data_IF_991546691502
#
_entry.id   IF_991546691502
#
_cell.length_a   1.000
_cell.length_b   1.000
_cell.length_c   1.000
_cell.angle_alpha   90.00
_cell.angle_beta   90.00
_cell.angle_gamma   90.00
#
_symmetry.space_group_name_H-M   'P 1'
#
loop_
_entity.id
_entity.type
_entity.pdbx_description
1 polymer ?
#
# COMPACT_ATOMS: atom_id res chain seq x y z
N UNK A 1 -3.78 -49.60 -20.79
CA UNK A 1 -2.85 -49.49 -19.99
C UNK A 1 -2.07 -48.44 -19.49
N UNK A 2 -2.39 -47.53 -19.25
CA UNK A 2 -1.34 -46.39 -18.48
C UNK A 2 -1.55 -45.84 -16.93
N UNK A 3 -0.22 -46.22 -16.23
CA UNK A 3 -0.18 -45.82 -14.93
C UNK A 3 -0.16 -43.88 -14.48
N UNK A 4 -1.58 -44.72 -13.10
CA UNK A 4 -1.44 -42.92 -12.43
C UNK A 4 -0.17 -43.10 -11.41
N UNK A 5 0.15 -41.50 -11.31
CA UNK A 5 1.30 -41.92 -10.42
C UNK A 5 0.36 -40.87 -9.14
N UNK A 6 0.13 -41.44 -8.26
CA UNK A 6 -0.25 -41.56 -6.61
C UNK A 6 0.72 -40.52 -6.12
N UNK A 7 0.37 -39.28 -5.36
CA UNK A 7 1.22 -38.50 -4.72
C UNK A 7 0.85 -38.37 -3.45
N UNK A 8 1.73 -39.81 -2.79
CA UNK A 8 1.69 -39.36 -1.16
C UNK A 8 1.56 -38.23 -0.40
N UNK A 9 1.11 -37.47 0.51
CA UNK A 9 1.67 -36.29 1.35
C UNK A 9 1.45 -37.33 2.35
N UNK A 10 3.04 -36.88 3.08
CA UNK A 10 3.34 -37.08 4.38
C UNK A 10 3.10 -35.81 5.46
N UNK A 11 1.92 -36.57 6.25
CA UNK A 11 1.55 -35.14 7.14
C UNK A 11 2.40 -35.16 8.29
N UNK A 12 3.20 -34.04 8.56
CA UNK A 12 3.79 -34.38 9.32
C UNK A 12 3.75 -32.74 10.40
N UNK A 13 3.31 -33.95 11.47
CA UNK A 13 2.59 -33.35 12.98
C UNK A 13 3.37 -32.43 13.60
N UNK A 14 3.08 -30.67 13.35
CA UNK A 14 4.33 -30.52 14.56
C UNK A 14 3.79 -30.19 15.92
N UNK A 15 4.60 -31.06 17.16
CA UNK A 15 4.37 -30.50 18.54
C UNK A 15 5.07 -29.26 18.85
N UNK A 16 4.15 -28.44 18.88
CA UNK A 16 4.56 -26.86 19.95
C UNK A 16 5.07 -27.68 21.08
N UNK A 17 6.00 -27.04 21.50
CA UNK A 17 6.86 -27.00 22.47
C UNK A 17 7.11 -25.86 23.50
N UNK A 18 6.02 -25.28 24.46
CA UNK A 18 6.54 -23.99 25.11
C UNK A 18 7.81 -23.88 25.53
N UNK A 19 8.75 -22.79 25.67
CA UNK A 19 9.61 -22.49 26.35
C UNK A 19 9.67 -20.92 26.45
N UNK A 20 9.90 -20.56 27.89
CA UNK A 20 10.43 -19.68 28.74
C UNK A 20 11.09 -18.43 27.98
N UNK A 21 10.33 -16.99 28.78
CA UNK A 21 10.71 -16.08 29.06
C UNK A 21 12.44 -15.71 29.27
N UNK A 22 12.99 -14.95 28.11
CA UNK A 22 14.38 -14.47 28.16
C UNK A 22 14.25 -12.96 28.71
N UNK A 23 14.49 -12.10 29.49
CA UNK A 23 14.99 -10.87 30.11
C UNK A 23 15.99 -10.62 28.80
N UNK A 24 16.53 -9.52 28.08
CA UNK A 24 17.17 -8.91 27.63
C UNK A 24 18.00 -7.48 28.03
N UNK A 25 18.81 -7.69 28.98
CA UNK A 25 19.09 -6.26 29.79
C UNK A 25 19.77 -5.61 28.84
N UNK A 26 19.34 -3.65 28.63
CA UNK A 26 20.20 -2.78 27.99
C UNK A 26 21.57 -2.55 28.27
N UNK A 27 22.46 -2.84 27.40
CA UNK A 27 23.86 -2.36 27.98
C UNK A 27 23.78 -0.65 27.39
N UNK A 28 24.18 -0.10 28.12
CA UNK A 28 24.48 1.11 27.66
C UNK A 28 25.33 1.68 26.57
N UNK A 29 24.65 2.67 25.86
CA UNK A 29 25.39 3.33 24.55
C UNK A 29 25.49 4.48 24.68
N UNK A 30 26.87 4.79 25.79
CA UNK A 30 26.80 6.57 25.71
C UNK A 30 28.24 6.49 25.45
N UNK A 31 28.97 7.09 24.61
CA UNK A 31 30.84 7.57 24.40
C UNK A 31 30.68 7.40 22.94
N UNK A 32 30.75 8.33 21.84
CA UNK A 32 31.43 8.89 20.77
C UNK A 32 31.18 9.87 20.38
N UNK A 33 31.16 10.74 21.27
CA UNK A 33 31.10 12.62 20.89
C UNK A 33 32.83 13.03 21.16
N UNK A 34 33.23 13.67 20.04
CA UNK A 34 34.22 14.30 19.96
C UNK A 34 35.22 14.45 18.33
N UNK A 35 34.87 15.37 17.88
CA UNK A 35 36.54 16.47 16.90
C UNK A 35 36.57 16.04 16.00
N UNK A 36 35.43 16.84 15.27
CA UNK A 36 36.69 17.53 13.47
C UNK A 36 35.90 18.80 13.56
N UNK A 37 36.57 19.79 14.47
CA UNK A 37 36.81 20.77 14.09
C UNK A 37 36.78 21.52 12.92
N UNK A 38 36.49 23.02 12.82
CA UNK A 38 35.54 24.27 11.96
C UNK A 38 36.71 24.50 10.63
N UNK A 39 36.39 24.72 9.51
CA UNK A 39 37.16 24.96 8.22
C UNK A 39 36.28 25.64 7.62
N UNK A 40 35.88 26.99 7.73
CA UNK A 40 35.26 27.99 6.92
C UNK A 40 35.84 27.68 5.32
N UNK A 41 35.25 28.09 4.30
CA UNK A 41 35.43 28.08 2.94
C UNK A 41 35.68 29.62 2.64
N UNK A 42 36.66 29.89 1.85
CA UNK A 42 36.92 31.79 1.73
C UNK A 42 35.62 32.40 0.66
N UNK A 43 35.04 33.16 1.19
CA UNK A 43 34.30 34.25 0.12
C UNK A 43 35.22 34.67 -1.17
N UNK A 44 34.79 34.09 -2.73
CA UNK A 44 34.85 34.97 -3.47
C UNK A 44 33.99 35.21 -4.03
N UNK A 45 33.98 37.13 -4.41
CA UNK A 45 32.99 37.81 -5.37
C UNK A 45 33.55 37.77 -6.39
N UNK A 46 33.08 36.84 -7.58
CA UNK A 46 33.18 37.46 -8.98
C UNK A 46 31.59 37.84 -9.27
N UNK A 47 31.70 38.94 -9.93
CA UNK A 47 30.16 39.61 -10.46
C UNK A 47 30.72 39.41 -11.77
N UNK A 48 29.45 38.69 -12.42
CA UNK A 48 29.47 38.72 -13.93
C UNK A 48 27.79 38.54 -14.33
N UNK A 49 27.63 39.82 -14.93
CA UNK A 49 26.28 40.59 -15.15
C UNK A 49 25.82 39.35 -16.54
N UNK A 50 24.73 39.03 -16.54
CA UNK A 50 23.86 37.89 -17.47
C UNK A 50 22.59 38.28 -17.19
N UNK A 51 22.09 39.17 -18.49
CA UNK A 51 20.59 39.05 -18.75
C UNK A 51 19.57 38.99 -18.30
N UNK A 52 18.43 38.68 -18.18
CA UNK A 52 16.92 38.17 -17.67
C UNK A 52 17.12 37.25 -19.12
N UNK A 53 17.75 36.02 -19.58
CA UNK A 53 16.75 34.96 -19.96
C UNK A 53 15.59 34.31 -19.55
N UNK A 54 14.39 34.65 -20.04
CA UNK A 54 13.25 34.37 -19.65
C UNK A 54 13.51 32.98 -19.88
N UNK A 55 13.00 31.65 -19.04
CA UNK A 55 12.81 30.35 -19.08
C UNK A 55 11.55 30.25 -20.17
N UNK A 56 12.07 28.95 -21.01
CA UNK A 56 11.13 28.62 -22.25
C UNK A 56 9.69 28.46 -21.01
N UNK A 57 8.31 28.93 -21.19
CA UNK A 57 7.09 28.07 -20.57
C UNK A 57 7.18 26.78 -19.96
N UNK A 58 7.00 26.90 -18.69
CA UNK A 58 6.56 25.78 -18.14
C UNK A 58 5.10 25.28 -18.92
N UNK A 59 4.90 24.27 -19.61
CA UNK A 59 4.33 23.80 -20.16
C UNK A 59 2.73 23.06 -18.63
N UNK A 60 2.12 23.97 -18.46
CA UNK A 60 1.12 24.22 -17.15
C UNK A 60 0.51 22.50 -17.57
N UNK A 61 1.13 21.28 -17.24
CA UNK A 61 0.94 20.20 -17.50
C UNK A 61 -0.47 19.89 -16.53
N UNK A 62 -1.79 20.46 -16.99
CA UNK A 62 -2.67 19.46 -15.98
C UNK A 62 -2.62 18.35 -15.44
N UNK A 63 -2.67 18.41 -13.68
CA UNK A 63 -2.21 17.02 -13.01
C UNK A 63 -3.50 16.64 -13.26
N UNK A 64 -3.50 15.31 -13.93
CA UNK A 64 -3.73 14.46 -14.17
C UNK A 64 -5.10 14.16 -12.68
N UNK A 65 -7.06 13.94 -12.88
CA UNK A 65 -7.02 13.81 -11.57
C UNK A 65 -6.88 12.52 -10.97
N UNK A 66 -6.76 12.18 -10.11
CA UNK A 66 -6.36 10.58 -9.01
C UNK A 66 -7.98 10.07 -9.10
N UNK A 67 -8.24 8.82 -9.64
CA UNK A 67 -9.36 7.64 -9.37
C UNK A 67 -8.90 7.08 -7.96
N UNK A 68 -9.56 6.81 -6.96
CA UNK A 68 -9.36 5.76 -6.23
C UNK A 68 -10.31 4.63 -5.95
N UNK A 69 -10.01 3.22 -6.40
CA UNK A 69 -10.64 2.19 -6.20
C UNK A 69 -10.80 1.38 -5.14
N UNK A 70 -11.61 1.53 -4.45
CA UNK A 70 -12.10 0.17 -3.17
C UNK A 70 -12.21 -1.12 -3.89
N UNK A 71 -12.15 -1.88 -3.07
CA UNK A 71 -12.68 -3.40 -3.85
C UNK A 71 -13.71 -3.17 -4.28
N UNK A 72 -14.28 -3.78 -5.42
CA UNK A 72 -15.15 -3.82 -6.38
C UNK A 72 -16.61 -4.29 -5.61
N UNK A 73 -17.77 -3.22 -5.55
CA UNK A 73 -18.63 -4.02 -4.91
C UNK A 73 -19.44 -5.19 -5.58
N UNK A 74 -18.78 -5.06 -6.88
CA UNK A 74 -19.75 -6.99 -7.59
C UNK A 74 -18.83 -7.47 -6.46
N UNK A 75 -17.71 -7.74 -6.43
CA UNK A 75 -16.52 -8.82 -5.86
C UNK A 75 -17.18 -9.15 -4.72
N UNK A 76 -17.48 -8.08 -3.88
CA UNK A 76 -18.05 -7.85 -2.29
C UNK A 76 -19.24 -8.47 -2.11
N UNK A 77 -20.09 -8.43 -3.03
CA UNK A 77 -21.85 -9.17 -3.55
C UNK A 77 -21.59 -10.05 -3.79
N UNK A 78 -20.51 -10.68 -4.49
CA UNK A 78 -20.18 -12.33 -4.70
C UNK A 78 -19.76 -13.40 -3.53
N UNK A 79 -18.98 -12.30 -2.33
CA UNK A 79 -18.45 -12.65 -1.50
C UNK A 79 -19.46 -13.24 -0.79
N UNK A 80 -20.75 -12.15 -0.49
CA UNK A 80 -21.93 -12.37 0.60
C UNK A 80 -22.38 -13.12 0.41
N UNK A 81 -22.95 -13.49 -0.96
CA UNK A 81 -23.50 -14.28 -2.06
C UNK A 81 -23.12 -15.85 -1.31
N UNK A 82 -22.30 -16.21 -1.38
CA UNK A 82 -21.16 -17.23 -1.90
C UNK A 82 -20.69 -17.95 -0.16
N UNK A 83 -20.76 -16.90 0.73
CA UNK A 83 -20.32 -17.08 2.18
C UNK A 83 -19.07 -17.32 1.82
N UNK A 84 -18.24 -17.24 0.83
CA UNK A 84 -16.70 -17.30 0.68
C UNK A 84 -16.25 -16.42 -0.09
N UNK A 85 -14.36 -15.78 0.48
CA UNK A 85 -13.83 -15.19 -0.36
C UNK A 85 -13.28 -15.51 -2.35
N UNK A 86 -12.75 -14.60 -2.55
CA UNK A 86 -12.41 -14.94 -3.95
C UNK A 86 -11.76 -16.34 -3.99
N UNK A 87 -10.73 -16.96 -2.99
CA UNK A 87 -9.93 -18.04 -2.92
C UNK A 87 -10.56 -19.24 -2.34
N UNK A 88 -12.47 -18.99 -1.90
CA UNK A 88 -12.48 -19.81 -1.85
C UNK A 88 -12.69 -20.15 -0.18
N UNK A 89 -11.99 -19.37 0.50
CA UNK A 89 -11.89 -19.70 2.20
C UNK A 89 -13.65 -18.93 2.69
N UNK A 90 -13.74 -19.33 3.77
CA UNK A 90 -14.70 -18.67 4.61
C UNK A 90 -14.20 -17.22 5.19
N UNK A 91 -15.03 -16.35 4.98
CA UNK A 91 -14.42 -15.12 5.74
C UNK A 91 -14.21 -15.07 6.90
N UNK A 92 -13.33 -14.81 7.74
CA UNK A 92 -13.44 -14.17 9.41
C UNK A 92 -14.01 -13.86 9.89
N UNK A 93 -14.96 -13.79 10.71
CA UNK A 93 -15.74 -12.76 11.64
C UNK A 93 -15.13 -12.06 12.55
N UNK A 94 -14.92 -10.50 12.67
CA UNK A 94 -13.83 -9.81 13.90
C UNK A 94 -15.41 -8.83 14.13
N UNK A 95 -15.00 -8.71 15.55
CA UNK A 95 -15.17 -7.14 16.15
C UNK A 95 -14.19 -6.21 16.21
N UNK A 96 -14.44 -4.93 15.58
CA UNK A 96 -13.76 -4.09 15.96
C UNK A 96 -13.34 -3.30 17.07
N UNK A 97 -12.33 -3.33 17.22
CA UNK A 97 -11.93 -2.05 18.65
C UNK A 97 -11.89 -0.92 18.07
N UNK A 98 -11.89 -0.26 16.91
CA UNK A 98 -11.86 1.09 16.27
C UNK A 98 -10.91 1.16 15.20
N UNK A 99 -10.31 1.65 14.25
CA UNK A 99 -9.40 1.96 13.48
C UNK A 99 -9.02 1.17 12.19
N UNK A 100 -9.77 0.03 12.34
CA UNK A 100 -9.40 -0.74 11.28
C UNK A 100 -9.62 -0.51 9.87
N UNK A 101 -8.72 -0.66 8.46
CA UNK A 101 -8.94 0.01 7.65
C UNK A 101 -9.49 -0.57 6.54
N UNK A 102 -11.04 -0.15 6.24
CA UNK A 102 -12.12 -0.76 5.40
C UNK A 102 -12.15 -0.69 3.93
N UNK A 103 -11.67 -1.65 3.03
CA UNK A 103 -11.54 -1.68 2.10
C UNK A 103 -12.73 -1.76 1.05
N UNK A 104 -13.63 -1.98 1.47
CA UNK A 104 -14.95 -1.54 1.08
C UNK A 104 -15.83 -0.45 0.62
N UNK A 105 -15.08 0.62 1.53
CA UNK A 105 -15.84 2.22 1.75
C UNK A 105 -14.45 2.86 2.05
N UNK A 106 -13.36 2.89 2.39
CA UNK A 106 -12.33 3.33 2.77
C UNK A 106 -12.04 4.36 3.36
N UNK A 107 -13.11 3.54 4.59
CA UNK A 107 -12.87 4.77 6.37
C UNK A 107 -12.13 3.34 7.23
N UNK A 108 -12.44 3.79 8.23
CA UNK A 108 -11.47 3.01 9.66
C UNK A 108 -13.18 2.87 10.20
N UNK A 109 -12.89 1.03 10.98
CA UNK A 109 -14.06 1.06 11.79
C UNK A 109 -14.25 1.68 12.62
N UNK A 110 -15.14 1.49 13.31
CA UNK A 110 -16.02 2.32 14.41
C UNK A 110 -15.61 1.36 15.53
N UNK A 111 -15.52 1.39 16.95
CA UNK A 111 -15.62 0.17 17.78
C UNK A 111 -16.50 -0.18 17.66
N UNK A 112 -16.68 -1.47 18.31
CA UNK A 112 -17.63 -2.85 18.42
C UNK A 112 -18.44 -2.95 17.00
N UNK A 113 -18.05 -2.31 15.77
CA UNK A 113 -18.34 -2.79 14.48
C UNK A 113 -18.15 -4.11 14.29
N UNK A 114 -19.03 -4.67 13.02
CA UNK A 114 -18.62 -6.39 13.12
C UNK A 114 -18.27 -6.29 11.25
N UNK A 115 -17.01 -6.88 11.18
CA UNK A 115 -16.24 -6.99 10.24
C UNK A 115 -16.14 -8.25 9.62
N UNK A 116 -15.54 -8.12 8.25
CA UNK A 116 -15.07 -9.84 7.72
C UNK A 116 -13.40 -9.51 7.66
N UNK A 117 -13.20 -10.52 7.89
CA UNK A 117 -11.16 -10.90 7.05
C UNK A 117 -11.30 -11.32 6.04
N UNK A 118 -11.23 -10.88 4.55
CA UNK A 118 -11.24 -11.87 3.51
C UNK A 118 -9.50 -12.07 2.61
N UNK A 119 -9.07 -13.15 2.29
CA UNK A 119 -8.23 -12.74 1.08
C UNK A 119 -8.76 -11.88 -0.17
N UNK A 120 -7.74 -11.34 -0.60
CA UNK A 120 -8.02 -10.40 -1.67
C UNK A 120 -6.74 -10.46 -2.40
N UNK A 121 -6.68 -10.37 -3.72
CA UNK A 121 -5.68 -10.24 -4.37
C UNK A 121 -5.93 -8.86 -5.46
N UNK A 122 -5.46 -7.73 -5.61
CA UNK A 122 -5.67 -6.45 -6.05
C UNK A 122 -5.68 -6.92 -7.78
N UNK A 123 -4.44 -7.97 -7.91
CA UNK A 123 -4.20 -7.89 -9.57
C UNK A 123 -4.93 -8.88 -9.98
N UNK A 124 -5.63 -9.61 -10.88
CA UNK A 124 -6.40 -10.13 -11.02
C UNK A 124 -5.82 -11.26 -12.20
N UNK A 125 -4.60 -10.65 -13.08
CA UNK A 125 -4.24 -11.47 -13.61
C UNK A 125 -2.77 -12.73 -12.91
N UNK A 126 -3.09 -13.80 -13.23
CA UNK A 126 -1.98 -15.09 -12.76
C UNK A 126 -0.67 -14.60 -12.96
N UNK A 127 -0.30 -13.91 -12.24
CA UNK A 127 1.42 -13.95 -12.56
C UNK A 127 1.85 -13.89 -10.63
N UNK A 128 3.71 -13.29 -11.33
CA UNK A 128 4.21 -13.41 -9.79
C UNK A 128 4.01 -12.26 -9.08
N UNK A 129 3.66 -11.50 -9.32
CA UNK A 129 3.30 -9.64 -8.58
C UNK A 129 1.85 -9.85 -8.03
N UNK A 130 0.77 -11.04 -8.25
CA UNK A 130 -0.28 -11.13 -7.59
C UNK A 130 -0.15 -11.82 -5.97
N UNK A 131 -0.03 -10.61 -5.62
CA UNK A 131 -0.38 -10.55 -4.05
C UNK A 131 -1.15 -10.94 -3.14
N UNK A 132 -1.67 -11.61 -2.12
CA UNK A 132 -2.75 -12.49 -1.85
C UNK A 132 -2.26 -11.69 -0.10
N UNK A 133 -3.55 -10.92 0.27
CA UNK A 133 -3.41 -10.65 2.02
C UNK A 133 -4.41 -10.59 2.34
N UNK A 134 -4.59 -10.46 3.99
CA UNK A 134 -5.78 -10.07 4.44
C UNK A 134 -6.24 -8.58 4.04
N UNK A 135 -7.78 -8.76 4.03
CA UNK A 135 -8.06 -7.27 4.11
C UNK A 135 -9.84 -7.03 5.02
N UNK A 136 -9.79 -6.02 5.35
CA UNK A 136 -11.09 -6.01 6.33
C UNK A 136 -12.15 -5.21 5.84
N UNK A 137 -13.33 -5.56 5.69
CA UNK A 137 -14.61 -5.50 4.72
C UNK A 137 -15.64 -5.59 5.57
N UNK A 138 -16.68 -4.82 5.06
CA UNK A 138 -18.37 -5.15 5.50
C UNK A 138 -19.24 -6.33 5.72
N UNK A 139 -19.53 -7.38 6.84
CA UNK A 139 -20.11 -8.61 6.27
C UNK A 139 -21.77 -7.72 5.07
N UNK A 140 -21.90 -6.82 5.80
CA UNK A 140 -23.15 -6.35 4.95
C UNK A 140 -22.86 -5.12 3.82
N UNK A 141 -23.96 -4.96 3.14
CA UNK A 141 -23.93 -3.85 1.73
C UNK A 141 -23.61 -2.88 2.89
N UNK A 142 -22.32 -1.83 2.50
CA UNK A 142 -21.86 -0.20 2.48
C UNK A 142 -22.33 0.64 1.32
N UNK A 143 -21.90 1.79 1.43
CA UNK A 143 -22.53 3.01 0.75
C UNK A 143 -21.01 3.07 -0.16
N UNK A 144 -20.18 2.32 -0.08
CA UNK A 144 -18.93 2.27 -0.63
C UNK A 144 -18.02 3.48 -0.97
N UNK A 145 -17.03 3.48 -1.49
CA UNK A 145 -16.36 4.89 -1.69
C UNK A 145 -16.69 5.36 -3.22
N UNK A 146 -17.14 6.70 -3.28
CA UNK A 146 -16.79 7.63 -4.78
C UNK A 146 -15.51 7.30 -5.00
N UNK A 147 -15.23 7.04 -6.07
CA UNK A 147 -13.83 7.34 -6.88
C UNK A 147 -13.35 8.32 -7.21
N UNK A 148 -14.19 9.27 -7.30
CA UNK A 148 -14.19 10.32 -7.99
C UNK A 148 -13.98 11.61 -6.78
N UNK A 149 -13.82 11.05 -5.50
CA UNK A 149 -14.01 11.77 -3.94
C UNK A 149 -12.93 12.68 -3.86
N UNK A 150 -11.68 11.70 -4.54
CA UNK A 150 -10.52 12.47 -4.05
C UNK A 150 -9.51 11.07 -2.84
N UNK A 151 -8.39 11.63 -2.47
CA UNK A 151 -8.35 10.15 -1.60
C UNK A 151 -8.66 10.65 -0.08
N UNK A 152 -9.12 9.42 0.40
CA UNK A 152 -9.04 9.76 1.85
C UNK A 152 -8.74 10.21 2.57
N UNK A 153 -9.57 11.05 3.71
CA UNK A 153 -8.10 11.75 4.69
C UNK A 153 -6.65 10.72 5.37
N UNK A 154 -7.31 9.88 5.51
CA UNK A 154 -6.61 9.24 6.54
C UNK A 154 -5.12 8.27 5.28
N UNK A 155 -5.33 8.67 4.51
CA UNK A 155 -4.30 8.10 3.94
C UNK A 155 -2.91 8.91 3.69
N UNK A 156 -3.48 10.53 3.73
CA UNK A 156 -2.27 11.65 3.94
C UNK A 156 -1.59 11.50 5.70
N UNK A 157 -2.41 10.86 6.78
CA UNK A 157 -1.89 11.13 8.06
C UNK A 157 -0.96 10.23 8.51
N UNK A 158 -0.43 9.13 7.61
CA UNK A 158 0.77 8.41 8.00
C UNK A 158 1.75 8.10 6.59
N UNK A 159 3.11 7.60 6.82
CA UNK A 159 3.77 6.87 5.07
C UNK A 159 2.97 5.69 4.83
N UNK A 160 3.32 5.64 3.16
CA UNK A 160 2.59 4.81 1.87
C UNK A 160 3.80 3.84 1.85
N UNK A 161 4.07 2.89 1.94
CA UNK A 161 4.53 2.21 0.33
C UNK A 161 3.51 2.13 -1.01
N UNK A 162 4.12 3.00 -1.79
CA UNK A 162 3.87 2.62 -3.27
C UNK A 162 4.48 2.09 -4.11
N UNK A 163 3.22 1.15 -4.76
CA UNK A 163 3.64 0.22 -5.95
C UNK A 163 3.07 0.46 -7.07
N UNK A 164 3.84 0.84 -7.82
CA UNK A 164 3.59 1.02 -9.41
C UNK A 164 3.27 -0.47 -10.58
N UNK A 165 1.90 -0.55 -10.94
CA UNK A 165 1.99 -1.60 -11.86
C UNK A 165 1.48 -0.99 -13.51
N UNK A 166 2.32 -1.89 -14.57
CA UNK A 166 2.25 -1.84 -15.60
C UNK A 166 0.55 -2.29 -16.49
N UNK A 167 0.45 -1.84 -17.72
CA UNK A 167 -1.15 -2.09 -17.82
C UNK A 167 -1.19 -4.23 -18.01
N UNK A 168 0.08 -5.04 -18.21
CA UNK A 168 -0.03 -5.93 -18.16
C UNK A 168 -0.09 -7.09 -16.30
N UNK A 169 -0.12 -5.90 -15.73
CA UNK A 169 -0.28 -6.42 -14.32
C UNK A 169 0.92 -6.64 -13.89
N UNK A 170 2.74 -6.26 -14.63
CA UNK A 170 3.72 -6.54 -13.90
C UNK A 170 3.84 -5.19 -12.85
N UNK A 171 5.24 -5.64 -11.77
CA UNK A 171 5.27 -4.51 -11.09
C UNK A 171 6.29 -2.95 -11.50
N UNK A 172 6.27 -2.20 -12.00
CA UNK A 172 7.19 -1.06 -12.57
C UNK A 172 7.81 -0.89 -11.59
N UNK A 173 8.98 -1.35 -10.60
CA UNK A 173 10.02 -1.12 -10.02
C UNK A 173 10.55 0.36 -9.97
N UNK A 174 10.78 1.12 -10.76
CA UNK A 174 11.37 2.70 -10.81
C UNK A 174 10.04 3.30 -10.41
N UNK A 175 8.99 2.91 -10.28
CA UNK A 175 7.68 3.45 -9.54
C UNK A 175 7.90 3.09 -8.40
N UNK A 176 8.22 2.50 -7.33
CA UNK A 176 8.12 2.21 -5.98
C UNK A 176 8.27 3.16 -5.06
N UNK A 177 7.98 3.75 -4.35
CA UNK A 177 8.29 4.87 -3.65
C UNK A 177 7.54 4.55 -1.77
N UNK A 178 8.76 5.25 -0.97
CA UNK A 178 8.06 5.26 0.62
C UNK A 178 7.55 6.43 0.73
N UNK A 179 6.25 6.54 1.05
CA UNK A 179 6.45 8.16 1.32
C UNK A 179 7.04 8.89 2.89
N UNK A 180 7.52 10.28 2.78
CA UNK A 180 8.33 10.93 4.07
C UNK A 180 6.62 10.97 4.86
N UNK A 181 7.23 11.51 6.21
CA UNK A 181 6.70 12.72 6.89
C UNK A 181 6.58 14.00 5.93
N UNK A 182 5.33 14.61 5.54
CA UNK A 182 5.23 15.67 4.76
C UNK A 182 5.00 15.69 3.50
N UNK A 183 5.10 14.70 3.06
CA UNK A 183 5.50 14.34 1.39
C UNK A 183 3.37 14.26 1.20
N UNK A 184 2.88 15.20 0.18
CA UNK A 184 1.98 15.04 -0.45
C UNK A 184 1.85 14.05 -1.53
N UNK A 185 0.72 13.05 -0.47
CA UNK A 185 0.48 11.40 -1.52
C UNK A 185 -0.50 11.81 -2.94
N UNK A 186 -1.33 12.84 -2.72
CA UNK A 186 -1.64 13.38 -4.15
C UNK A 186 -0.50 13.30 -5.24
N UNK A 187 0.57 14.47 -4.86
CA UNK A 187 1.44 14.81 -5.88
C UNK A 187 1.95 13.44 -6.10
N UNK A 188 2.69 12.72 -5.15
CA UNK A 188 3.17 11.63 -5.19
C UNK A 188 2.73 10.31 -6.22
N UNK A 189 1.21 10.44 -6.40
CA UNK A 189 0.61 9.86 -7.30
C UNK A 189 0.34 10.01 -8.41
N UNK A 190 0.18 11.13 -8.30
CA UNK A 190 -0.20 12.43 -9.84
C UNK A 190 1.78 12.20 -10.68
N UNK A 191 2.87 12.10 -9.69
CA UNK A 191 3.95 11.93 -10.13
C UNK A 191 4.14 10.60 -11.07
N UNK A 192 3.66 9.32 -10.50
CA UNK A 192 3.96 8.27 -10.41
C UNK A 192 3.12 7.77 -12.30
N UNK A 193 1.28 8.46 -11.64
CA UNK A 193 1.01 8.01 -12.98
C UNK A 193 1.02 8.96 -14.22
N UNK A 194 1.65 9.70 -13.88
CA UNK A 194 2.55 10.88 -15.62
C UNK A 194 3.19 9.59 -15.61
N UNK A 195 4.22 8.92 -15.27
CA UNK A 195 4.84 7.64 -16.33
C UNK A 195 3.91 6.80 -17.08
N UNK A 196 3.90 6.98 -18.34
CA UNK A 196 3.04 6.07 -19.68
C UNK A 196 3.36 4.48 -19.54
N UNK A 197 4.22 4.21 -18.77
CA UNK A 197 4.36 2.56 -18.43
C UNK A 197 3.49 2.20 -16.90
N UNK A 198 2.97 3.72 -16.12
CA UNK A 198 2.26 3.26 -14.64
C UNK A 198 1.13 3.34 -15.26
N UNK A 199 0.31 2.09 -15.37
CA UNK A 199 -1.48 1.84 -15.35
C UNK A 199 -2.16 2.24 -13.99
N UNK A 200 -1.68 1.76 -13.08
CA UNK A 200 -2.02 1.74 -11.60
C UNK A 200 -0.80 2.05 -10.58
N UNK A 201 -1.21 2.12 -9.31
CA UNK A 201 -0.39 2.73 -8.08
C UNK A 201 -1.32 1.47 -7.03
N UNK A 202 -0.74 1.30 -6.43
CA UNK A 202 -1.27 0.37 -5.29
C UNK A 202 -0.48 0.84 -4.01
N UNK A 203 -1.61 1.29 -3.21
CA UNK A 203 -1.33 2.29 -2.00
C UNK A 203 -1.24 0.92 -0.48
N UNK A 204 -0.27 0.89 -0.24
CA UNK A 204 -0.24 -0.15 0.88
C UNK A 204 0.25 0.81 2.76
N UNK A 205 0.07 -0.13 3.30
CA UNK A 205 0.15 0.06 4.80
C UNK A 205 1.60 -0.61 4.93
N UNK A 206 2.33 0.36 5.39
CA UNK A 206 4.02 0.36 5.95
C UNK A 206 4.47 -0.37 6.25
N UNK A 207 4.08 -1.10 7.88
CA UNK A 207 3.80 -1.85 8.88
C UNK A 207 3.63 -3.39 8.53
N UNK A 208 2.06 -3.29 7.95
CA UNK A 208 1.93 -4.35 7.58
C UNK A 208 2.06 -4.90 6.04
N UNK A 209 2.27 -4.47 5.52
CA UNK A 209 2.21 -3.99 3.85
C UNK A 209 1.26 -4.71 3.09
N UNK A 210 -0.10 -5.12 3.80
CA UNK A 210 -1.78 -4.68 3.24
C UNK A 210 -2.07 -4.09 2.49
N UNK A 211 -3.11 -4.20 1.08
CA UNK A 211 -3.05 -3.85 0.43
C UNK A 211 -3.86 -2.90 0.90
N UNK A 212 -4.13 -1.54 0.66
CA UNK A 212 -4.93 -0.50 0.87
C UNK A 212 -6.56 -0.26 -0.13
N UNK A 213 -5.60 0.53 -1.38
CA UNK A 213 -6.64 0.63 -2.27
C UNK A 213 -5.52 1.04 -3.56
N UNK A 214 -5.93 0.21 -4.53
CA UNK A 214 -5.54 1.17 -5.80
C UNK A 214 -5.75 2.26 -6.54
N UNK A 215 -4.92 3.38 -7.25
CA UNK A 215 -5.37 4.93 -7.66
C UNK A 215 -4.93 4.62 -9.36
N UNK A 216 -5.82 5.53 -9.85
CA UNK A 216 -5.61 5.20 -10.96
C UNK A 216 -5.77 6.91 -11.86
N UNK A 217 -4.83 7.45 -12.87
CA UNK A 217 -5.39 8.54 -13.74
C UNK A 217 -6.70 8.31 -14.56
N UNK A 218 -7.72 9.69 -14.04
CA UNK A 218 -8.67 10.01 -15.00
C UNK A 218 -8.28 9.90 -16.22
#
# INVERSE_FOLDING_TARGET
>A
MGRRRDWVVHETMFVLSRSAKGRMDLADGESLRAAAMSAEPPSDQTSRTGGPTRPPGMSQQTAATLRVHPISPDLLADVRRRGLDHFGSVPEPFTSRGGDQLRCCLRHSDPDEDLWVISHAPLTARRPWREVGPVFVHPDRCDGYDPGRGLPDFLARKPRVLRSYTADQRMHYPGIRLTGAGDDLGEVLQTLLADPEVAEVHVRNVEAQCFITRVTSS
#
